data_IF_394191164730
#
_entry.id   IF_394191164730
#
_cell.length_a   1.000
_cell.length_b   1.000
_cell.length_c   1.000
_cell.angle_alpha   90.00
_cell.angle_beta   90.00
_cell.angle_gamma   90.00
#
_symmetry.space_group_name_H-M   'P 1'
#
loop_
_entity.id
_entity.type
_entity.pdbx_description
1 polymer ?
#
# COMPACT_ATOMS: atom_id res chain seq x y z
N UNK A 1 -1.25 -6.11 -13.98
CA UNK A 1 -2.26 -5.69 -14.39
C UNK A 1 -3.99 -5.73 -13.25
N UNK A 2 -4.28 -4.72 -13.08
CA UNK A 2 -5.28 -3.60 -11.91
C UNK A 2 -6.38 -4.59 -12.18
N UNK A 3 -7.20 -4.86 -11.47
CA UNK A 3 -8.73 -4.89 -11.64
C UNK A 3 -9.02 -3.86 -10.91
N UNK A 4 -9.45 -2.94 -11.35
CA UNK A 4 -10.31 -1.88 -10.50
C UNK A 4 -11.08 -2.46 -9.15
N UNK A 5 -11.00 -2.37 -8.25
CA UNK A 5 -11.46 -2.95 -7.12
C UNK A 5 -11.46 -1.87 -5.87
N UNK A 6 -12.50 -1.79 -4.93
CA UNK A 6 -12.15 -1.40 -3.49
C UNK A 6 -11.64 -2.27 -2.77
N UNK A 7 -11.29 -1.58 -1.60
CA UNK A 7 -10.37 -2.52 -0.93
C UNK A 7 -11.09 -3.42 0.11
N UNK A 8 -11.26 -4.62 0.04
CA UNK A 8 -11.92 -5.41 0.30
C UNK A 8 -11.37 -6.73 0.91
N UNK A 9 -11.39 -7.78 1.52
CA UNK A 9 -10.81 -8.98 1.84
C UNK A 9 -10.16 -10.08 0.78
N UNK A 10 -11.32 -10.07 0.37
CA UNK A 10 -11.36 -10.69 -1.18
C UNK A 10 -10.44 -10.15 -2.19
N UNK A 11 -10.18 -8.71 -2.70
CA UNK A 11 -9.21 -7.74 -3.20
C UNK A 11 -8.02 -8.10 -2.91
N UNK A 12 -7.95 -7.66 -1.62
CA UNK A 12 -6.47 -7.66 -0.64
C UNK A 12 -6.10 -9.40 -0.80
N UNK A 13 -6.78 -10.31 -0.39
CA UNK A 13 -5.93 -11.83 -0.80
C UNK A 13 -5.71 -12.21 -1.95
N UNK A 14 -6.77 -11.68 -3.07
CA UNK A 14 -6.00 -11.67 -4.48
C UNK A 14 -4.94 -10.81 -5.08
N UNK A 15 -4.82 -9.54 -4.32
CA UNK A 15 -3.51 -9.03 -4.68
C UNK A 15 -2.52 -10.02 -3.91
N UNK A 16 -2.28 -10.28 -2.52
CA UNK A 16 -1.20 -10.78 -2.24
C UNK A 16 -1.33 -12.18 -2.58
N UNK A 17 -1.75 -13.25 -3.34
CA UNK A 17 -1.54 -14.25 -3.89
C UNK A 17 -0.98 -14.23 -5.31
N UNK A 18 -0.89 -12.74 -6.14
CA UNK A 18 -0.46 -12.77 -7.22
C UNK A 18 1.14 -12.52 -7.35
N UNK A 19 0.91 -11.15 -5.90
CA UNK A 19 2.42 -10.62 -4.85
C UNK A 19 3.41 -11.97 -5.03
N UNK A 20 2.69 -12.87 -4.50
CA UNK A 20 3.32 -14.68 -4.69
C UNK A 20 3.55 -15.35 -5.27
N UNK A 21 3.33 -15.01 -6.61
CA UNK A 21 3.06 -15.70 -7.98
C UNK A 21 3.53 -14.84 -8.85
N UNK A 22 4.60 -13.80 -8.57
CA UNK A 22 5.03 -12.98 -9.06
C UNK A 22 6.35 -13.94 -10.26
N UNK A 23 6.51 -14.25 -11.24
CA UNK A 23 7.86 -15.07 -12.05
C UNK A 23 8.74 -13.82 -12.76
N UNK A 24 9.54 -14.53 -12.83
CA UNK A 24 10.83 -13.21 -13.18
C UNK A 24 10.62 -13.90 -14.93
N UNK A 25 11.57 -13.08 -15.66
CA UNK A 25 11.55 -13.10 -17.00
C UNK A 25 11.87 -14.66 -17.64
N UNK A 26 12.32 -15.05 -16.66
CA UNK A 26 12.87 -16.69 -17.26
C UNK A 26 11.36 -17.63 -16.37
N UNK A 27 10.18 -17.42 -16.37
CA UNK A 27 9.60 -17.95 -15.50
C UNK A 27 9.44 -18.54 -14.47
N UNK A 28 10.82 -18.12 -13.77
CA UNK A 28 10.82 -18.59 -11.95
C UNK A 28 10.46 -17.55 -11.13
N UNK A 29 9.78 -17.99 -10.30
CA UNK A 29 9.45 -17.35 -8.88
C UNK A 29 10.33 -16.81 -8.11
N UNK A 30 9.79 -15.50 -8.38
CA UNK A 30 10.71 -14.19 -7.32
C UNK A 30 11.06 -14.29 -6.20
N UNK A 31 9.89 -15.26 -5.30
CA UNK A 31 9.69 -14.82 -4.03
C UNK A 31 9.39 -14.21 -3.18
N UNK A 32 8.59 -12.93 -4.09
CA UNK A 32 7.82 -11.43 -3.49
C UNK A 32 7.11 -11.87 -2.47
N UNK A 33 7.25 -11.10 -1.65
CA UNK A 33 6.28 -10.91 -0.39
C UNK A 33 5.83 -9.67 -0.12
N UNK A 34 4.47 -9.46 0.05
CA UNK A 34 4.06 -8.22 0.00
C UNK A 34 4.67 -7.70 1.42
N UNK A 35 4.99 -6.38 2.07
CA UNK A 35 5.61 -5.30 3.41
C UNK A 35 4.91 -4.54 4.25
N UNK A 36 3.96 -3.71 2.94
CA UNK A 36 3.04 -2.90 3.87
C UNK A 36 1.46 -2.61 2.88
N UNK A 37 0.98 -2.03 3.22
CA UNK A 37 -0.22 -1.65 3.10
C UNK A 37 -0.47 0.22 2.76
N UNK A 38 -0.87 0.84 1.60
CA UNK A 38 -0.91 2.08 1.27
C UNK A 38 -2.06 2.62 1.04
N UNK A 39 -3.07 3.35 1.91
CA UNK A 39 -4.37 3.98 1.44
C UNK A 39 -4.21 4.90 2.18
N UNK A 40 -5.37 5.83 0.78
CA UNK A 40 -5.87 6.88 1.39
C UNK A 40 -6.47 6.91 3.11
N UNK A 41 -7.19 8.87 3.51
CA UNK A 41 -7.12 8.63 4.74
C UNK A 41 -9.08 8.16 4.84
N UNK A 42 -9.52 7.94 3.63
CA UNK A 42 -10.93 7.39 3.55
C UNK A 42 -10.90 6.23 3.95
N UNK A 43 -9.89 5.03 3.19
CA UNK A 43 -10.09 3.80 3.56
C UNK A 43 -9.28 3.02 5.06
N UNK A 44 -9.09 4.06 5.96
CA UNK A 44 -8.17 3.77 7.24
C UNK A 44 -9.48 2.59 8.15
N UNK A 45 -10.36 2.89 8.13
CA UNK A 45 -11.10 2.12 9.31
C UNK A 45 -11.22 0.72 8.35
N UNK A 46 -11.50 0.56 7.13
CA UNK A 46 -11.50 -0.45 6.56
C UNK A 46 -10.12 -1.07 6.28
N UNK A 47 -8.90 -0.52 5.85
CA UNK A 47 -7.72 -1.64 6.24
C UNK A 47 -7.00 -1.59 7.50
N UNK A 48 -7.38 -1.10 8.85
CA UNK A 48 -7.22 -1.56 10.17
C UNK A 48 -8.46 -2.61 10.37
N UNK A 49 -9.94 -2.72 9.78
CA UNK A 49 -10.55 -3.73 9.95
C UNK A 49 -10.19 -4.89 9.39
N UNK A 50 -9.39 -4.82 8.44
CA UNK A 50 -8.57 -5.86 7.54
C UNK A 50 -7.57 -6.65 8.26
N UNK A 51 -6.70 -5.64 8.49
CA UNK A 51 -5.16 -5.92 9.02
C UNK A 51 -5.37 -6.63 10.64
N UNK A 52 -6.00 -6.21 11.45
CA UNK A 52 -6.60 -6.39 12.87
C UNK A 52 -7.36 -7.43 13.44
N UNK A 53 -8.36 -7.83 12.63
CA UNK A 53 -9.65 -8.20 12.93
C UNK A 53 -8.74 -9.65 13.15
N UNK A 54 -9.21 -10.89 14.41
CA UNK A 54 -8.86 -12.09 14.18
C UNK A 54 -9.96 -12.99 13.73
N UNK A 55 -11.19 -12.27 13.18
CA UNK A 55 -12.19 -12.99 12.31
C UNK A 55 -12.42 -11.87 11.10
N UNK A 56 -12.47 -12.81 9.62
CA UNK A 56 -12.50 -12.30 8.64
C UNK A 56 -13.91 -11.41 9.00
N UNK A 57 -13.82 -10.02 8.82
CA UNK A 57 -14.15 -8.86 8.81
C UNK A 57 -15.57 -8.99 7.51
N UNK A 58 -17.29 -9.39 8.08
CA UNK A 58 -18.34 -9.44 7.86
C UNK A 58 -18.07 -8.19 6.57
N UNK A 59 -17.98 -8.56 5.00
CA UNK A 59 -18.60 -7.43 3.68
C UNK A 59 -19.82 -7.57 4.10
N UNK A 60 -20.25 -6.26 4.13
CA UNK A 60 -21.38 -5.22 3.98
C UNK A 60 -22.71 -5.96 3.58
N UNK A 61 -22.36 -7.16 3.00
CA UNK A 61 -23.17 -8.11 1.58
C UNK A 61 -23.94 -9.09 2.94
N UNK A 62 -23.98 -8.79 4.24
CA UNK A 62 -24.96 -9.85 5.23
C UNK A 62 -26.03 -9.83 5.59
N UNK A 63 -26.56 -8.16 4.63
CA UNK A 63 -28.12 -7.74 3.74
C UNK A 63 -28.62 -8.61 2.70
N UNK A 64 -28.05 -9.25 2.30
CA UNK A 64 -28.34 -9.76 1.60
C UNK A 64 -28.32 -11.49 1.81
N UNK A 65 -28.27 -11.49 2.98
CA UNK A 65 -27.87 -13.17 3.60
C UNK A 65 -30.32 -13.11 4.01
N UNK A 66 -30.82 -12.42 3.39
CA UNK A 66 -32.08 -12.58 3.58
C UNK A 66 -32.44 -13.71 2.51
N UNK A 67 -31.75 -14.26 1.59
CA UNK A 67 -31.73 -15.52 1.02
C UNK A 67 -31.53 -16.58 1.78
N UNK A 68 -32.62 -17.71 0.80
CA UNK A 68 -32.40 -18.94 1.78
C UNK A 68 -31.01 -19.68 1.76
N UNK A 69 -29.88 -18.79 0.87
CA UNK A 69 -28.48 -19.46 1.50
C UNK A 69 -27.70 -18.47 2.86
N UNK A 70 -28.49 -17.82 3.41
CA UNK A 70 -28.06 -18.09 5.05
C UNK A 70 -28.02 -19.00 5.87
N UNK A 71 -28.40 -20.08 5.50
CA UNK A 71 -28.73 -21.17 6.61
C UNK A 71 -28.09 -22.02 6.40
N UNK A 72 -26.99 -22.04 5.59
CA UNK A 72 -26.04 -22.94 5.35
C UNK A 72 -24.46 -22.64 5.42
N UNK A 73 -24.34 -21.91 6.51
CA UNK A 73 -22.58 -21.11 6.67
C UNK A 73 -22.91 -19.66 6.03
N UNK A 74 -22.72 -18.36 7.02
CA UNK A 74 -22.68 -17.37 6.67
C UNK A 74 -20.92 -17.43 6.63
N UNK A 75 -20.40 -17.58 5.27
CA UNK A 75 -18.99 -17.27 4.80
C UNK A 75 -18.54 -16.17 5.74
N UNK A 76 -17.53 -16.74 7.02
CA UNK A 76 -16.82 -15.56 7.51
C UNK A 76 -17.53 -15.25 8.94
N UNK A 77 -18.05 -15.93 9.21
CA UNK A 77 -18.61 -15.08 10.96
C UNK A 77 -17.78 -15.83 11.10
N UNK A 78 -17.20 -17.27 11.56
CA UNK A 78 -16.09 -17.68 12.63
C UNK A 78 -14.45 -18.44 11.78
N UNK A 79 -14.40 -17.78 10.68
CA UNK A 79 -13.52 -18.34 9.97
C UNK A 79 -12.09 -16.75 10.54
N UNK A 80 -11.03 -17.85 10.77
CA UNK A 80 -9.66 -16.78 10.97
C UNK A 80 -9.60 -16.06 9.97
N UNK A 81 -8.89 -14.42 10.42
CA UNK A 81 -8.28 -13.79 9.20
C UNK A 81 -7.21 -14.59 8.80
N UNK A 82 -6.72 -15.00 7.93
CA UNK A 82 -5.49 -15.54 7.51
C UNK A 82 -4.72 -14.06 7.46
N UNK A 83 -5.02 -13.06 6.54
CA UNK A 83 -4.29 -11.90 6.50
C UNK A 83 -3.14 -11.63 8.06
N UNK A 84 -4.11 -11.74 8.95
CA UNK A 84 -3.65 -11.08 10.04
C UNK A 84 -2.92 -12.13 10.92
N UNK A 85 -3.13 -13.88 10.86
CA UNK A 85 -2.50 -14.98 11.50
C UNK A 85 -1.26 -15.20 10.92
N UNK A 86 -0.97 -15.00 9.63
CA UNK A 86 -0.04 -15.40 9.28
C UNK A 86 0.86 -14.04 8.70
N UNK A 87 0.51 -12.33 9.44
CA UNK A 87 1.27 -11.68 9.04
C UNK A 87 1.78 -11.35 7.77
N UNK A 88 0.77 -11.36 6.71
CA UNK A 88 0.74 -11.41 5.60
C UNK A 88 1.16 -9.39 5.11
N UNK A 89 1.66 -8.52 5.91
CA UNK A 89 2.10 -7.36 5.99
C UNK A 89 2.41 -6.95 7.05
N UNK A 90 3.82 -7.09 7.41
CA UNK A 90 4.59 -7.02 8.33
C UNK A 90 4.89 -5.56 8.75
N UNK A 91 4.99 -4.67 7.97
CA UNK A 91 5.01 -3.65 8.30
C UNK A 91 3.15 -2.55 8.69
N UNK A 92 2.52 -3.39 8.74
CA UNK A 92 0.99 -2.38 8.75
C UNK A 92 0.92 -1.75 7.51
N UNK A 93 -0.14 -1.15 7.94
CA UNK A 93 -1.20 0.09 7.26
C UNK A 93 0.05 1.31 6.94
N UNK A 94 0.18 1.82 5.87
CA UNK A 94 0.54 3.64 6.36
C UNK A 94 -0.52 4.27 5.19
N UNK A 95 -1.28 5.20 5.99
CA UNK A 95 -2.42 6.09 6.06
C UNK A 95 -1.45 7.25 4.99
N UNK A 96 -1.56 7.01 3.62
CA UNK A 96 -1.41 8.69 2.89
C UNK A 96 -2.19 9.59 2.54
N UNK A 97 -2.34 10.91 3.28
CA UNK A 97 -2.85 11.83 2.94
C UNK A 97 -2.85 12.90 1.84
N UNK A 98 -1.52 12.31 1.17
CA UNK A 98 -1.50 13.19 -0.38
C UNK A 98 -1.80 12.78 -1.04
N UNK A 99 -2.92 11.23 -1.07
CA UNK A 99 -3.36 10.29 -1.89
C UNK A 99 -4.98 11.56 -2.25
N UNK A 100 -5.38 11.77 -3.65
CA UNK A 100 -6.61 12.62 -4.17
C UNK A 100 -7.50 11.53 -4.24
N UNK A 101 -7.24 10.03 -4.99
CA UNK A 101 -7.88 9.19 -4.96
C UNK A 101 -8.49 8.64 -3.76
N UNK A 102 -9.53 8.61 -3.47
CA UNK A 102 -10.22 7.82 -1.87
C UNK A 102 -10.17 6.35 -1.97
N UNK A 103 -10.20 5.45 -2.97
CA UNK A 103 -10.75 4.60 -3.40
C UNK A 103 -9.43 3.65 -3.76
N UNK A 104 -8.14 3.92 -4.17
CA UNK A 104 -6.85 3.69 -4.88
C UNK A 104 -6.16 2.96 -3.49
N UNK A 105 -5.40 1.90 -3.58
CA UNK A 105 -4.20 1.34 -2.56
C UNK A 105 -3.29 0.71 -3.17
N UNK A 106 -2.10 0.67 -2.41
CA UNK A 106 -1.29 0.36 -2.96
C UNK A 106 -0.41 -0.49 -1.82
N UNK A 107 0.00 -1.80 -2.59
CA UNK A 107 0.82 -3.13 -1.61
C UNK A 107 2.66 -2.49 -1.80
N UNK A 108 3.01 -2.07 -1.01
CA UNK A 108 5.01 -1.94 -0.91
C UNK A 108 5.51 -4.02 -1.22
N UNK A 109 6.30 -4.30 -2.10
CA UNK A 109 7.02 -5.56 -1.42
C UNK A 109 8.36 -5.46 -1.31
N UNK A 110 8.66 -6.70 -1.06
CA UNK A 110 10.31 -6.82 -0.45
C UNK A 110 10.75 -6.80 -1.81
N UNK A 111 10.62 -7.02 -2.55
CA UNK A 111 11.35 -6.72 -3.73
C UNK A 111 12.12 -5.26 -3.69
N UNK A 112 13.71 -6.19 -4.25
CA UNK A 112 14.65 -5.05 -4.10
C UNK A 112 14.35 -4.28 -5.05
N UNK A 113 15.52 -2.82 -5.49
CA UNK A 113 15.17 -2.06 -6.60
C UNK A 113 13.49 -1.31 -6.76
N UNK A 114 12.83 -1.47 -5.66
CA UNK A 114 11.07 -0.76 -6.57
C UNK A 114 11.22 0.71 -6.79
N UNK A 115 10.84 1.40 -5.47
CA UNK A 115 10.58 2.57 -5.52
C UNK A 115 12.00 3.07 -5.11
N UNK A 116 12.76 4.00 -5.38
CA UNK A 116 14.03 4.78 -4.76
C UNK A 116 14.21 6.23 -5.11
N UNK A 117 14.50 6.68 -3.85
CA UNK A 117 14.89 8.14 -4.06
C UNK A 117 16.79 8.24 -4.24
N UNK A 118 17.41 9.12 -5.02
CA UNK A 118 18.53 9.66 -5.39
C UNK A 118 18.91 10.38 -4.79
N UNK A 119 19.16 10.84 -3.90
CA UNK A 119 19.83 12.29 -3.67
C UNK A 119 21.25 12.68 -4.01
N UNK A 120 21.41 13.33 -5.08
CA UNK A 120 22.74 14.07 -6.06
C UNK A 120 23.40 15.04 -4.93
N UNK A 121 22.64 16.23 -4.31
CA UNK A 121 22.65 16.58 -3.59
C UNK A 121 21.88 16.75 -1.96
N UNK A 122 22.46 16.93 -0.71
CA UNK A 122 22.13 16.54 0.23
C UNK A 122 21.34 18.24 0.78
N UNK A 123 20.88 18.49 1.41
CA UNK A 123 20.51 20.15 1.38
C UNK A 123 21.21 20.79 2.01
N UNK A 124 21.77 21.76 1.44
CA UNK A 124 23.09 22.90 1.65
C UNK A 124 22.12 24.30 2.32
N UNK A 125 22.72 25.12 3.60
CA UNK A 125 21.98 26.26 2.96
C UNK A 125 23.20 27.33 3.34
N UNK A 126 23.01 28.47 2.87
CA UNK A 126 24.46 28.82 3.08
C UNK A 126 23.36 30.49 3.71
N UNK A 127 24.62 31.09 4.63
CA UNK A 127 23.77 32.27 5.07
C UNK A 127 25.53 33.48 4.26
N UNK A 128 25.29 34.79 3.58
CA UNK A 128 25.85 36.09 3.18
C UNK A 128 25.59 37.09 3.10
N UNK A 129 26.24 38.24 3.75
CA UNK A 129 26.27 39.25 4.53
C UNK A 129 25.98 40.76 3.21
N UNK A 130 25.06 40.62 2.77
CA UNK A 130 25.02 41.75 1.38
C UNK A 130 25.69 43.27 1.91
N UNK A 131 26.82 43.23 1.17
CA UNK A 131 27.89 44.39 1.74
C UNK A 131 27.15 45.80 1.15
N UNK A 132 26.40 46.21 0.47
CA UNK A 132 25.66 47.14 -0.45
C UNK A 132 24.61 47.53 0.32
N UNK A 133 23.32 46.55 0.83
CA UNK A 133 22.25 46.90 1.32
C UNK A 133 22.11 46.37 2.64
N UNK A 134 23.29 45.75 3.72
CA UNK A 134 23.46 45.43 5.07
C UNK A 134 22.98 44.39 5.39
N UNK A 135 21.78 43.72 4.74
CA UNK A 135 20.79 42.80 4.33
C UNK A 135 21.43 41.11 4.25
N UNK A 136 20.79 40.26 5.39
CA UNK A 136 21.28 38.93 5.33
C UNK A 136 20.64 37.84 4.16
N UNK A 137 21.57 37.77 3.09
CA UNK A 137 20.94 36.77 2.41
C UNK A 137 21.28 35.20 2.57
N UNK A 138 20.07 34.02 2.62
CA UNK A 138 19.65 33.22 2.65
C UNK A 138 19.84 31.67 1.45
N UNK A 139 20.38 31.12 1.19
CA UNK A 139 20.29 30.49 0.61
C UNK A 139 20.13 28.98 1.09
N UNK A 140 19.17 28.12 0.30
CA UNK A 140 19.12 26.43 0.48
C UNK A 140 18.98 26.19 -0.84
N UNK A 141 20.29 25.02 -1.22
CA UNK A 141 19.88 24.01 -2.20
C UNK A 141 20.02 22.84 -1.82
N UNK A 142 19.11 21.95 -2.52
CA UNK A 142 18.84 20.65 -2.78
C UNK A 142 18.58 20.04 -4.32
N UNK A 143 19.14 18.68 -4.14
CA UNK A 143 18.99 18.20 -5.61
C UNK A 143 18.70 16.92 -5.49
N UNK A 144 17.38 16.17 -6.06
CA UNK A 144 17.14 14.71 -5.38
C UNK A 144 15.97 14.27 -6.92
N UNK A 145 16.34 13.14 -6.81
CA UNK A 145 15.18 12.57 -8.01
C UNK A 145 14.64 11.00 -7.84
N UNK A 146 13.53 10.91 -7.68
CA UNK A 146 12.55 9.55 -7.65
C UNK A 146 12.82 8.68 -8.66
N UNK A 147 12.73 7.87 -8.43
CA UNK A 147 12.53 6.40 -10.04
C UNK A 147 12.00 5.20 -8.99
N UNK A 148 11.56 4.38 -10.59
CA UNK A 148 11.78 2.53 -10.20
C UNK A 148 12.84 1.95 -11.00
N UNK A 149 13.02 0.71 -10.99
CA UNK A 149 13.59 -0.24 -11.60
C UNK A 149 12.87 -1.54 -11.93
N UNK A 150 12.42 -1.78 -10.65
CA UNK A 150 11.38 -2.55 -10.88
C UNK A 150 10.20 -2.63 -11.07
N UNK A 151 9.32 -3.20 -11.49
CA UNK A 151 8.01 -2.96 -11.22
C UNK A 151 7.03 -3.69 -10.03
N UNK A 152 8.11 -5.04 -10.22
CA UNK A 152 7.31 -5.80 -8.90
C UNK A 152 7.53 -4.90 -7.35
N UNK A 153 8.40 -4.29 -7.51
CA UNK A 153 8.46 -3.81 -6.05
C UNK A 153 7.28 -2.74 -5.40
N UNK A 154 6.48 -2.89 -6.40
CA UNK A 154 5.11 -1.64 -6.00
C UNK A 154 3.96 -2.82 -7.00
N UNK A 155 2.49 -3.06 -6.07
CA UNK A 155 1.33 -3.46 -6.57
C UNK A 155 0.31 -2.06 -6.24
N UNK A 156 -0.13 -1.96 -7.08
CA UNK A 156 -1.44 -0.86 -6.97
C UNK A 156 -2.42 -1.33 -7.80
N UNK A 157 -3.74 -0.97 -6.91
CA UNK A 157 -5.13 -0.83 -7.04
C UNK A 157 -5.69 0.38 -7.36
N UNK A 158 -6.68 1.09 -7.99
CA UNK A 158 -6.73 2.09 -8.54
C UNK A 158 -8.36 2.41 -7.79
N UNK A 159 -8.93 1.32 -7.59
CA UNK A 159 -10.49 1.18 -6.82
C UNK A 159 -11.30 0.89 -7.91
N UNK A 160 -12.74 1.39 -7.54
CA UNK A 160 -13.65 1.38 -8.93
C UNK A 160 -14.40 3.13 -8.91
#
# INVERSE_FOLDING_TARGET
VLSAADLSFASLEAALTTIQKIKDDRGILTGGSAESLHVAPDNWATSNSLLNSTLIPASGTVSALGGSQAATNPAGWNDVNSIQSMSMLPKGVFINRRFTDADAWFIKTNVPNGTKMFVRSPLQTKMEPDFDTGNLRFKARERYSFGWSDWRGFFGNQGN
#
